data_IF_002993376969
#
_entry.id   IF_002993376969
#
_cell.length_a   1.000
_cell.length_b   1.000
_cell.length_c   1.000
_cell.angle_alpha   90.00
_cell.angle_beta   90.00
_cell.angle_gamma   90.00
#
_symmetry.space_group_name_H-M   'P 1'
#
loop_
_entity.id
_entity.type
_entity.pdbx_description
1 polymer ?
#
# COMPACT_ATOMS: atom_id res chain seq x y z
N UNK A 1 -24.04 33.29 -49.57
CA UNK A 1 -23.69 34.04 -50.35
C UNK A 1 -22.62 34.66 -50.05
N UNK A 2 -21.63 34.61 -51.20
CA UNK A 2 -20.83 35.73 -51.44
C UNK A 2 -19.24 36.33 -50.78
N UNK A 3 -18.39 35.67 -51.32
CA UNK A 3 -17.13 35.52 -51.41
C UNK A 3 -17.29 37.49 -51.75
N UNK A 4 -15.87 38.03 -52.35
CA UNK A 4 -14.97 37.97 -52.80
C UNK A 4 -13.73 38.80 -52.12
N UNK A 5 -12.14 38.22 -51.93
CA UNK A 5 -11.36 38.57 -53.06
C UNK A 5 -10.84 39.73 -53.41
N UNK A 6 -9.45 40.11 -53.40
CA UNK A 6 -8.46 40.41 -54.30
C UNK A 6 -7.26 41.34 -53.73
N UNK A 7 -5.84 41.45 -53.86
CA UNK A 7 -5.24 40.88 -54.94
C UNK A 7 -4.50 42.26 -54.91
N UNK A 8 -3.01 42.11 -54.99
CA UNK A 8 -1.43 42.72 -55.37
C UNK A 8 -1.36 43.61 -54.94
N UNK A 9 0.39 44.26 -54.77
CA UNK A 9 1.24 44.03 -55.61
C UNK A 9 2.60 44.61 -54.99
N UNK A 10 4.22 43.54 -55.27
CA UNK A 10 4.81 44.45 -55.99
C UNK A 10 5.84 45.10 -55.76
N UNK A 11 6.85 44.68 -55.04
CA UNK A 11 8.42 44.82 -55.78
C UNK A 11 9.22 46.06 -54.91
N UNK A 12 10.03 46.26 -54.24
CA UNK A 12 11.08 46.39 -54.86
C UNK A 12 12.38 45.88 -54.31
N UNK A 13 13.65 45.27 -54.93
CA UNK A 13 14.83 45.29 -54.39
C UNK A 13 15.77 46.18 -54.11
N UNK A 14 16.49 45.98 -53.00
CA UNK A 14 18.02 46.90 -52.52
C UNK A 14 18.74 46.03 -53.02
N UNK A 15 19.85 46.00 -53.27
CA UNK A 15 20.71 45.15 -53.68
C UNK A 15 21.62 46.27 -52.70
N UNK A 16 22.43 45.84 -51.25
CA UNK A 16 23.83 46.25 -51.17
C UNK A 16 25.06 45.15 -50.50
N UNK A 17 25.87 45.24 -51.10
CA UNK A 17 26.76 44.74 -50.41
C UNK A 17 27.36 44.01 -49.56
N UNK A 18 28.29 43.11 -49.81
CA UNK A 18 29.04 42.23 -49.15
C UNK A 18 29.57 42.78 -48.11
N UNK A 19 29.60 41.71 -46.84
CA UNK A 19 31.10 42.00 -45.88
C UNK A 19 31.05 40.34 -45.41
N UNK A 20 32.05 39.60 -44.79
CA UNK A 20 31.77 38.36 -44.65
C UNK A 20 31.88 38.49 -42.73
N UNK A 21 30.78 38.12 -42.42
CA UNK A 21 30.15 37.63 -41.03
C UNK A 21 30.79 36.43 -40.66
N UNK A 22 32.37 36.49 -40.00
CA UNK A 22 32.97 35.15 -39.33
C UNK A 22 31.38 34.37 -38.47
N UNK A 23 31.31 33.40 -38.96
CA UNK A 23 30.05 32.32 -38.07
C UNK A 23 31.15 32.06 -36.88
N UNK A 24 31.04 32.63 -36.08
CA UNK A 24 31.32 31.81 -34.68
C UNK A 24 30.44 30.50 -34.64
N UNK A 25 31.05 29.54 -34.72
CA UNK A 25 30.87 28.59 -34.62
C UNK A 25 29.88 28.58 -33.33
N UNK A 26 28.75 28.61 -32.72
CA UNK A 26 28.46 28.08 -31.36
C UNK A 26 28.37 26.49 -30.97
N UNK A 27 29.22 26.17 -30.32
CA UNK A 27 29.74 25.31 -30.09
C UNK A 27 28.36 24.76 -29.31
N UNK A 28 27.27 23.68 -29.80
CA UNK A 28 26.59 23.18 -29.28
C UNK A 28 27.21 22.48 -28.44
N UNK A 29 26.84 22.59 -27.14
CA UNK A 29 27.20 21.55 -25.35
C UNK A 29 26.79 20.60 -26.42
N UNK A 30 27.41 19.58 -26.84
CA UNK A 30 26.95 18.27 -26.93
C UNK A 30 25.96 17.44 -25.22
N UNK A 31 25.00 16.90 -25.77
CA UNK A 31 24.07 16.57 -24.87
C UNK A 31 24.80 15.37 -23.92
N UNK A 32 24.96 15.30 -22.54
CA UNK A 32 25.52 14.08 -21.89
C UNK A 32 25.12 12.96 -22.73
N UNK A 33 26.22 11.74 -23.37
CA UNK A 33 26.25 10.58 -23.76
C UNK A 33 25.07 9.98 -22.74
N UNK A 34 23.83 9.72 -23.16
CA UNK A 34 23.33 8.86 -22.39
C UNK A 34 24.02 7.56 -21.84
N UNK A 35 24.17 7.18 -20.48
CA UNK A 35 24.58 5.94 -20.37
C UNK A 35 24.47 4.98 -20.50
N UNK A 36 24.87 3.64 -21.00
CA UNK A 36 23.79 2.68 -21.64
C UNK A 36 23.60 1.74 -20.34
N UNK A 37 22.45 0.93 -20.56
CA UNK A 37 22.02 0.15 -19.12
C UNK A 37 22.77 -0.44 -18.69
N UNK A 38 23.76 -1.05 -19.29
CA UNK A 38 25.07 -1.94 -18.70
C UNK A 38 26.26 -1.02 -18.05
N UNK A 39 26.26 0.42 -18.46
CA UNK A 39 27.15 0.96 -17.44
C UNK A 39 26.66 1.45 -16.25
N UNK A 40 25.26 1.37 -15.88
CA UNK A 40 24.78 1.85 -14.76
C UNK A 40 24.49 0.47 -14.22
N UNK A 41 23.94 -0.05 -14.78
CA UNK A 41 24.04 -1.83 -13.70
C UNK A 41 25.35 -2.38 -13.15
N UNK A 42 26.66 -1.94 -13.84
CA UNK A 42 28.04 -2.17 -12.94
C UNK A 42 27.65 -1.10 -11.90
N UNK A 43 27.43 0.17 -12.29
CA UNK A 43 27.90 0.75 -11.20
C UNK A 43 26.69 0.90 -10.02
N UNK A 44 25.90 0.40 -10.37
CA UNK A 44 24.52 0.23 -9.25
C UNK A 44 25.50 -1.18 -8.76
N UNK A 45 25.81 -2.16 -8.97
CA UNK A 45 26.86 -3.34 -8.37
C UNK A 45 27.54 -2.94 -7.77
N UNK A 46 28.55 -1.75 -8.33
CA UNK A 46 29.66 -1.34 -7.41
C UNK A 46 29.17 -0.33 -6.03
N UNK A 47 28.22 -0.07 -6.11
CA UNK A 47 27.65 0.80 -5.06
C UNK A 47 27.03 -0.04 -4.33
N UNK A 48 26.29 -1.36 -4.53
CA UNK A 48 25.62 -2.12 -3.59
C UNK A 48 27.08 -2.91 -2.81
N UNK A 49 28.39 -2.90 -3.24
CA UNK A 49 29.07 -3.33 -2.38
C UNK A 49 29.63 -2.43 -1.14
N UNK A 50 29.78 -0.80 -1.39
CA UNK A 50 29.71 -0.39 -0.40
C UNK A 50 28.89 -0.25 0.32
N UNK A 51 28.04 -0.68 -0.28
CA UNK A 51 26.20 -0.26 0.93
C UNK A 51 25.75 -1.65 1.16
N UNK A 52 26.31 -2.42 1.97
CA UNK A 52 26.23 -3.92 2.55
C UNK A 52 24.72 -4.15 3.61
N UNK A 53 23.99 -2.66 3.73
CA UNK A 53 22.86 -2.88 4.27
C UNK A 53 21.95 -2.39 3.83
N UNK A 54 22.03 -1.84 2.57
CA UNK A 54 20.92 -1.26 2.15
C UNK A 54 21.07 0.04 1.21
N UNK A 55 20.40 0.44 0.10
CA UNK A 55 20.34 1.45 -0.29
C UNK A 55 19.04 2.04 -0.78
N UNK A 56 18.88 2.97 -1.31
CA UNK A 56 17.85 4.00 -2.43
C UNK A 56 19.07 5.07 -2.99
N UNK A 57 18.74 4.88 -4.72
CA UNK A 57 19.56 5.88 -5.17
C UNK A 57 18.94 5.89 -6.64
N UNK A 58 18.79 7.16 -6.89
CA UNK A 58 18.72 7.62 -8.23
C UNK A 58 20.06 7.21 -9.45
N UNK A 59 19.33 6.60 -9.80
CA UNK A 59 20.41 6.06 -10.66
C UNK A 59 20.59 7.17 -12.32
N UNK A 60 20.06 7.97 -12.58
CA UNK A 60 20.16 9.31 -13.56
C UNK A 60 21.12 10.26 -13.36
N UNK A 61 20.69 10.65 -11.76
CA UNK A 61 21.54 11.94 -11.01
C UNK A 61 22.73 11.02 -10.15
N UNK A 62 22.60 9.78 -10.04
CA UNK A 62 23.65 9.52 -8.92
C UNK A 62 23.15 10.00 -7.48
N UNK A 63 22.38 10.14 -7.18
CA UNK A 63 21.86 10.69 -5.90
C UNK A 63 21.13 9.81 -4.88
N UNK A 64 21.59 9.82 -3.41
CA UNK A 64 20.54 8.88 -2.84
C UNK A 64 19.19 10.27 -2.01
N UNK A 65 18.35 9.34 -2.10
CA UNK A 65 17.05 10.52 -1.83
C UNK A 65 17.15 10.38 0.04
N UNK A 66 16.69 11.16 0.32
CA UNK A 66 16.52 11.20 2.12
C UNK A 66 15.45 11.70 2.35
N UNK A 67 14.26 11.85 1.41
CA UNK A 67 13.13 11.98 2.00
C UNK A 67 12.33 11.56 1.34
N UNK A 68 10.93 10.77 1.50
CA UNK A 68 10.07 9.94 0.63
C UNK A 68 9.87 8.46 1.45
N UNK A 69 8.95 7.75 0.51
CA UNK A 69 8.65 6.80 0.83
C UNK A 69 9.18 5.90 -0.11
N UNK A 70 10.02 5.09 0.19
CA UNK A 70 10.50 3.82 -1.60
C UNK A 70 9.95 2.38 -1.46
N UNK A 71 9.00 2.13 -2.12
CA UNK A 71 8.52 1.16 -2.48
C UNK A 71 8.73 0.31 -3.95
N UNK A 72 9.23 -1.07 -3.70
CA UNK A 72 10.02 -1.57 -4.40
C UNK A 72 8.25 -2.30 -6.11
N UNK A 73 8.74 -2.38 -7.11
CA UNK A 73 8.02 -3.04 -7.99
C UNK A 73 7.75 -4.41 -8.00
N UNK A 74 6.54 -5.42 -8.42
CA UNK A 74 6.60 -6.53 -8.41
C UNK A 74 7.44 -6.87 -9.73
N UNK A 75 7.80 -6.09 -10.86
CA UNK A 75 8.37 -6.76 -12.06
C UNK A 75 9.52 -6.65 -11.95
N UNK A 76 10.72 -6.38 -10.73
CA UNK A 76 11.66 -6.58 -10.43
C UNK A 76 11.96 -7.66 -9.02
N UNK A 77 11.01 -8.33 -8.44
CA UNK A 77 11.45 -9.18 -7.72
C UNK A 77 12.20 -9.87 -7.87
N UNK A 78 12.79 -10.74 -6.99
CA UNK A 78 13.41 -12.04 -7.12
C UNK A 78 14.76 -11.75 -8.38
N UNK A 79 15.45 -9.94 -7.69
CA UNK A 79 16.35 -9.72 -8.24
C UNK A 79 17.89 -9.94 -7.80
N UNK A 80 18.62 -11.34 -8.02
CA UNK A 80 19.86 -10.97 -6.32
C UNK A 80 21.27 -10.99 -7.14
N UNK A 81 21.54 -11.22 -8.54
CA UNK A 81 22.37 -11.42 -9.23
C UNK A 81 22.94 -9.94 -9.84
N UNK A 82 24.71 -10.04 -10.17
CA UNK A 82 24.95 -9.19 -11.01
C UNK A 82 24.22 -8.64 -12.55
N UNK A 83 23.99 -9.97 -13.03
CA UNK A 83 23.18 -10.24 -14.07
C UNK A 83 22.00 -9.20 -14.59
N UNK A 84 21.10 -9.77 -12.97
CA UNK A 84 19.64 -9.65 -13.03
C UNK A 84 19.85 -7.86 -13.36
N UNK A 85 21.03 -7.20 -12.82
CA UNK A 85 20.79 -5.47 -12.53
C UNK A 85 19.97 -4.91 -14.29
N UNK A 86 20.71 -5.94 -14.85
CA UNK A 86 20.25 -5.26 -16.60
C UNK A 86 18.70 -5.03 -16.43
N UNK A 87 18.22 -6.14 -16.43
CA UNK A 87 16.29 -5.59 -16.67
C UNK A 87 15.92 -4.82 -14.93
N UNK A 88 16.33 -4.74 -13.72
CA UNK A 88 16.24 -3.68 -12.61
C UNK A 88 16.72 -2.59 -13.45
N UNK A 89 17.42 -1.99 -13.91
CA UNK A 89 17.81 -0.91 -14.30
C UNK A 89 16.84 -0.34 -15.29
N UNK A 90 17.09 -1.38 -16.64
CA UNK A 90 16.28 -0.93 -17.66
C UNK A 90 14.32 -0.78 -16.91
N UNK A 91 14.01 -1.43 -15.87
CA UNK A 91 12.73 -1.29 -15.52
C UNK A 91 12.85 0.12 -14.87
N UNK A 92 13.76 0.35 -14.14
CA UNK A 92 13.66 1.77 -13.02
C UNK A 92 13.98 2.96 -14.13
N UNK A 93 14.71 2.64 -15.33
CA UNK A 93 15.14 4.41 -16.17
C UNK A 93 13.78 4.17 -16.90
N UNK A 94 12.74 2.99 -17.35
CA UNK A 94 11.43 3.29 -18.01
C UNK A 94 10.47 3.81 -16.87
N UNK A 95 10.50 4.11 -15.57
CA UNK A 95 9.79 4.31 -14.49
C UNK A 95 10.50 5.64 -13.79
N UNK A 96 10.18 5.54 -12.47
CA UNK A 96 10.88 6.56 -11.92
C UNK A 96 12.31 6.89 -11.44
N UNK A 97 13.17 5.94 -12.28
CA UNK A 97 14.69 6.30 -12.45
C UNK A 97 15.63 5.47 -10.75
N UNK A 98 14.65 5.51 -10.18
CA UNK A 98 15.60 4.62 -8.43
C UNK A 98 15.18 3.32 -8.38
N UNK A 99 16.75 2.89 -8.03
CA UNK A 99 16.85 1.14 -7.28
C UNK A 99 17.22 1.47 -6.50
N UNK A 100 16.54 0.37 -5.72
CA UNK A 100 16.62 -0.20 -4.20
C UNK A 100 17.61 -1.14 -4.29
N UNK A 101 18.51 -1.66 -3.16
CA UNK A 101 18.99 -2.95 -2.61
C UNK A 101 18.91 -3.31 -1.01
N UNK A 102 18.66 -3.97 -0.81
CA UNK A 102 18.59 -4.72 0.26
C UNK A 102 19.42 -6.03 0.99
N UNK A 103 19.78 -6.31 1.90
CA UNK A 103 20.36 -7.63 2.57
C UNK A 103 19.32 -8.46 3.29
N UNK A 104 19.03 -9.56 2.46
CA UNK A 104 17.61 -10.57 3.30
C UNK A 104 18.45 -11.48 4.19
N UNK A 105 18.44 -11.36 5.39
CA UNK A 105 19.32 -12.55 6.84
C UNK A 105 18.65 -13.71 6.66
N UNK A 106 17.07 -14.02 6.16
CA UNK A 106 16.48 -15.59 5.98
C UNK A 106 17.46 -16.24 5.35
N UNK A 107 17.71 -16.12 4.34
CA UNK A 107 18.48 -16.31 2.69
C UNK A 107 20.00 -16.07 2.73
N UNK A 108 20.22 -15.47 3.29
CA UNK A 108 21.30 -14.28 2.90
C UNK A 108 21.85 -14.29 1.44
N UNK A 109 20.78 -13.53 0.76
CA UNK A 109 20.98 -12.84 -0.64
C UNK A 109 20.76 -11.54 -0.59
N UNK A 110 21.55 -10.48 -1.15
CA UNK A 110 21.09 -9.17 -1.70
C UNK A 110 20.20 -8.79 -2.64
N UNK A 111 19.36 -8.49 -2.63
CA UNK A 111 18.55 -7.99 -3.63
C UNK A 111 17.78 -6.61 -4.05
N UNK A 112 17.80 -6.66 -5.54
CA UNK A 112 17.68 -5.60 -6.01
C UNK A 112 16.53 -5.16 -6.87
N UNK A 113 15.96 -3.88 -6.27
CA UNK A 113 14.30 -3.87 -6.58
C UNK A 113 14.58 -2.46 -7.63
N UNK A 114 13.79 -2.09 -8.78
CA UNK A 114 13.43 -0.72 -8.91
C UNK A 114 12.21 -0.52 -8.11
N UNK A 115 12.44 0.76 -7.77
CA UNK A 115 11.69 0.96 -6.60
C UNK A 115 10.77 2.66 -7.06
N UNK A 116 9.67 3.03 -6.35
CA UNK A 116 8.94 4.07 -6.75
C UNK A 116 9.09 4.96 -4.92
N UNK A 117 9.91 6.30 -5.80
CA UNK A 117 9.84 7.25 -4.20
C UNK A 117 8.01 8.24 -4.50
N UNK A 118 7.21 7.88 -3.40
CA UNK A 118 6.32 8.57 -2.83
C UNK A 118 6.64 9.34 -1.99
N UNK A 119 5.79 11.15 -2.50
CA UNK A 119 5.75 12.41 -0.52
C UNK A 119 5.63 11.08 1.01
N UNK A 120 5.97 11.72 1.78
CA UNK A 120 5.35 11.25 3.19
C UNK A 120 4.07 11.34 3.15
N UNK A 121 3.96 12.65 3.10
CA UNK A 121 2.24 13.42 2.87
C UNK A 121 1.06 12.18 1.78
N UNK A 122 1.63 11.24 0.91
CA UNK A 122 0.71 10.40 0.14
C UNK A 122 1.18 9.25 0.96
N UNK A 123 1.23 8.72 2.26
CA UNK A 123 1.28 7.25 2.92
C UNK A 123 0.60 6.84 2.50
N UNK A 124 -0.99 6.97 2.43
CA UNK A 124 -2.19 6.02 1.78
C UNK A 124 -1.32 5.69 0.12
N UNK A 125 -1.16 6.76 -0.41
CA UNK A 125 -0.97 5.97 -1.74
C UNK A 125 -0.08 4.73 -1.88
N UNK A 126 1.37 5.25 -0.91
CA UNK A 126 2.32 4.09 -0.93
C UNK A 126 2.38 2.82 -0.10
N UNK A 127 1.04 2.78 0.62
CA UNK A 127 0.37 1.41 1.37
C UNK A 127 -0.41 1.08 0.06
N UNK A 128 -1.11 1.58 -1.02
CA UNK A 128 -1.96 1.18 -2.18
C UNK A 128 -1.35 0.68 -3.19
N UNK A 129 -0.08 1.62 -3.54
CA UNK A 129 1.19 0.83 -4.19
C UNK A 129 2.02 -0.50 -3.97
N UNK A 130 2.24 -0.40 -2.38
CA UNK A 130 2.86 -1.81 -1.82
C UNK A 130 1.52 -3.04 -2.08
N UNK A 131 0.58 -3.07 -1.76
CA UNK A 131 -0.29 -3.89 -1.91
C UNK A 131 -0.77 -3.93 -3.51
N UNK A 132 -0.07 -3.34 -4.26
CA UNK A 132 -0.53 -3.53 -5.65
C UNK A 132 0.52 -4.61 -6.45
N UNK A 133 1.75 -4.03 -5.92
CA UNK A 133 3.07 -4.70 -6.33
C UNK A 133 3.39 -6.06 -5.33
N UNK A 134 2.30 -6.25 -4.30
CA UNK A 134 2.66 -7.31 -3.44
C UNK A 134 4.05 -7.08 -2.82
N UNK A 135 4.26 -6.59 -2.03
CA UNK A 135 5.31 -6.11 -1.42
C UNK A 135 4.95 -5.89 0.37
N UNK A 136 5.80 -6.99 0.82
CA UNK A 136 5.47 -7.18 2.58
C UNK A 136 6.10 -5.74 3.15
N UNK A 137 6.59 -4.70 2.75
CA UNK A 137 7.15 -3.43 3.19
C UNK A 137 7.71 -2.09 2.16
N UNK A 138 7.47 -1.25 2.96
CA UNK A 138 7.72 -0.18 2.15
C UNK A 138 9.20 0.64 3.12
N UNK A 139 9.99 1.53 2.71
CA UNK A 139 10.75 2.23 3.74
C UNK A 139 10.88 3.60 3.90
N UNK A 140 10.70 4.35 4.55
CA UNK A 140 10.46 5.92 5.25
C UNK A 140 11.96 6.44 4.98
N UNK A 141 12.21 7.11 4.00
CA UNK A 141 13.77 7.51 3.83
C UNK A 141 14.10 8.65 4.88
N UNK A 142 13.30 9.23 5.15
CA UNK A 142 13.52 10.65 6.43
C UNK A 142 13.91 10.05 7.82
N UNK A 143 13.26 8.82 7.90
CA UNK A 143 13.71 8.16 9.07
C UNK A 143 14.22 7.12 9.26
N UNK A 144 14.46 6.42 7.93
CA UNK A 144 15.11 4.99 8.20
C UNK A 144 14.38 4.13 8.79
N UNK A 145 12.98 4.30 8.72
CA UNK A 145 12.01 2.96 8.99
C UNK A 145 11.62 2.11 7.92
N UNK A 146 11.27 1.08 8.44
CA UNK A 146 11.03 -0.10 7.40
C UNK A 146 9.83 -0.71 8.10
N UNK A 147 8.36 -0.12 7.12
CA UNK A 147 6.57 0.08 7.45
C UNK A 147 6.77 -1.56 6.85
N UNK A 148 5.91 -2.35 7.98
CA UNK A 148 5.63 -3.75 6.90
C UNK A 148 3.80 -4.03 6.58
N UNK A 149 3.95 -4.43 5.66
CA UNK A 149 2.41 -3.98 5.02
C UNK A 149 2.03 -5.36 4.97
N UNK A 150 1.08 -5.87 5.14
CA UNK A 150 0.12 -6.47 5.01
C UNK A 150 -1.75 -6.30 4.39
N UNK A 151 -2.57 -7.53 4.37
CA UNK A 151 -3.62 -6.90 4.49
C UNK A 151 -4.62 -6.93 5.60
N UNK A 152 -3.88 -6.49 6.63
CA UNK A 152 -4.57 -6.60 8.05
C UNK A 152 -4.58 -5.23 8.43
N UNK A 153 -5.43 -4.21 8.56
CA UNK A 153 -4.55 -2.57 9.44
C UNK A 153 -5.21 -2.85 10.59
N UNK A 154 -4.15 -2.15 11.22
CA UNK A 154 -4.30 -1.77 12.82
C UNK A 154 -4.62 -0.57 13.18
N UNK A 155 -5.37 -0.33 14.38
CA UNK A 155 -4.92 1.43 15.12
C UNK A 155 -3.56 1.67 14.97
N UNK A 156 -3.62 3.08 14.17
CA UNK A 156 -2.27 3.61 14.13
C UNK A 156 -1.64 3.48 12.99
N UNK A 157 -1.86 2.04 11.88
CA UNK A 157 -1.15 2.00 11.01
C UNK A 157 -1.70 2.80 9.90
N UNK A 158 -1.02 3.15 8.81
CA UNK A 158 -1.08 3.23 7.05
C UNK A 158 -1.90 2.83 6.35
N UNK A 159 -3.04 3.42 6.58
CA UNK A 159 -4.56 2.64 5.42
C UNK A 159 -4.11 3.13 3.49
N UNK A 160 -4.71 2.06 2.98
CA UNK A 160 -4.41 2.35 1.37
C UNK A 160 -4.87 3.37 1.22
N UNK A 161 -4.91 4.30 0.27
CA UNK A 161 -5.84 5.59 -0.45
C UNK A 161 -7.07 4.98 -1.01
N UNK A 162 -6.91 3.89 -1.90
CA UNK A 162 -7.65 2.88 -2.42
C UNK A 162 -7.34 1.57 -2.79
N UNK A 163 -9.21 1.56 -2.53
CA UNK A 163 -9.49 -0.18 -2.11
C UNK A 163 -10.15 -0.83 -3.16
N UNK A 164 -9.97 -0.15 -4.40
CA UNK A 164 -10.87 -0.80 -5.90
C UNK A 164 -10.53 -2.20 -6.12
N UNK A 165 -11.45 -3.02 -6.01
CA UNK A 165 -11.13 -4.25 -6.13
C UNK A 165 -10.78 -5.08 -4.60
N UNK A 166 -11.01 -4.89 -3.69
CA UNK A 166 -10.64 -5.52 -2.82
C UNK A 166 -12.15 -5.74 -1.78
N UNK A 167 -12.30 -6.65 -0.93
CA UNK A 167 -13.39 -6.60 0.02
C UNK A 167 -13.08 -6.57 1.34
N UNK A 168 -13.43 -5.29 1.77
CA UNK A 168 -12.92 -4.34 3.34
C UNK A 168 -14.33 -5.26 4.26
N UNK A 169 -13.15 -6.14 4.94
CA UNK A 169 -14.11 -6.62 6.27
C UNK A 169 -13.72 -6.17 7.93
N UNK A 170 -14.13 -5.60 8.54
CA UNK A 170 -14.10 -5.40 9.59
C UNK A 170 -14.54 -6.93 10.83
N UNK A 171 -13.57 -7.17 11.65
CA UNK A 171 -13.20 -8.08 12.80
C UNK A 171 -13.31 -7.71 13.89
N UNK A 172 -14.68 -7.66 14.39
CA UNK A 172 -15.38 -7.61 15.48
C UNK A 172 -15.49 -8.54 16.27
N UNK A 173 -15.47 -8.38 18.10
CA UNK A 173 -15.84 -9.22 18.71
C UNK A 173 -14.90 -9.37 19.83
N UNK A 174 -15.54 -10.55 20.58
CA UNK A 174 -14.03 -10.66 22.05
C UNK A 174 -13.18 -10.57 21.82
N UNK A 175 -12.33 -9.84 22.16
CA UNK A 175 -11.08 -9.79 22.49
C UNK A 175 -10.54 -9.98 23.89
N UNK A 176 -11.59 -9.59 25.15
CA UNK A 176 -11.23 -9.90 26.56
C UNK A 176 -10.04 -8.81 27.00
N UNK A 177 -9.87 -7.72 26.55
CA UNK A 177 -8.37 -6.95 27.05
C UNK A 177 -7.08 -7.68 26.32
N UNK A 178 -7.26 -8.88 25.30
CA UNK A 178 -6.03 -9.24 24.59
C UNK A 178 -6.13 -10.77 25.06
N UNK A 179 -6.91 -10.96 25.91
CA UNK A 179 -6.66 -12.83 26.91
C UNK A 179 -7.62 -13.13 25.94
N UNK A 180 -8.18 -13.26 25.16
CA UNK A 180 -9.22 -14.14 24.74
C UNK A 180 -8.01 -14.22 23.67
N UNK A 181 -8.40 -16.11 22.49
CA UNK A 181 -7.89 -16.44 21.32
C UNK A 181 -7.66 -15.33 20.44
N UNK A 182 -6.57 -15.30 19.69
CA UNK A 182 -6.61 -14.64 18.44
C UNK A 182 -6.87 -15.08 17.35
N UNK A 183 -8.39 -15.45 16.98
CA UNK A 183 -9.05 -15.56 16.07
C UNK A 183 -9.22 -14.69 15.27
N UNK A 184 -8.82 -13.43 15.10
CA UNK A 184 -8.50 -12.70 14.09
C UNK A 184 -7.74 -13.09 13.05
N UNK A 185 -6.45 -13.10 13.80
CA UNK A 185 -5.25 -13.65 12.78
C UNK A 185 -5.53 -15.18 12.09
N UNK A 186 -6.33 -16.11 13.00
CA UNK A 186 -6.93 -17.31 12.40
C UNK A 186 -7.95 -16.92 10.87
N UNK A 187 -8.75 -15.59 10.72
CA UNK A 187 -9.37 -15.12 9.27
C UNK A 187 -8.51 -14.47 8.72
N UNK A 188 -7.32 -13.61 9.21
CA UNK A 188 -6.63 -12.96 8.32
C UNK A 188 -5.56 -14.44 7.64
N UNK A 189 -5.31 -15.39 8.10
CA UNK A 189 -4.23 -16.76 7.46
C UNK A 189 -5.46 -17.70 6.45
N UNK A 190 -6.40 -17.75 6.95
CA UNK A 190 -7.69 -18.60 5.99
C UNK A 190 -7.87 -17.33 4.71
N UNK A 191 -7.98 -16.01 4.62
CA UNK A 191 -8.40 -15.39 3.98
C UNK A 191 -7.47 -15.25 2.86
N UNK A 192 -6.26 -14.83 3.30
CA UNK A 192 -4.82 -14.65 2.25
C UNK A 192 -4.69 -15.95 1.01
N UNK A 193 -5.28 -16.72 1.80
CA UNK A 193 -5.15 -18.07 0.56
C UNK A 193 -6.04 -18.18 -0.58
N UNK A 194 -7.31 -16.99 -1.00
CA UNK A 194 -8.34 -16.78 -1.20
C UNK A 194 -8.01 -16.02 -2.41
N UNK A 195 -8.45 -16.39 -4.05
CA UNK A 195 -8.53 -15.64 -4.81
C UNK A 195 -9.27 -14.44 -5.19
N UNK A 196 -9.46 -13.80 -4.27
CA UNK A 196 -10.46 -12.81 -4.01
C UNK A 196 -9.44 -11.78 -2.63
N UNK A 197 -9.40 -11.06 -3.50
CA UNK A 197 -8.61 -9.89 -2.14
C UNK A 197 -9.45 -9.43 -0.87
N UNK A 198 -8.71 -10.03 0.33
CA UNK A 198 -9.22 -9.19 1.28
C UNK A 198 -8.81 -8.16 2.11
N UNK A 199 -8.92 -6.95 2.23
CA UNK A 199 -8.66 -5.51 3.56
C UNK A 199 -9.04 -6.15 4.52
N UNK A 200 -8.55 -6.76 5.51
CA UNK A 200 -9.13 -6.89 7.06
C UNK A 200 -9.15 -5.57 8.42
N UNK A 201 -9.82 -4.54 8.24
CA UNK A 201 -9.85 -4.34 9.75
C UNK A 201 -9.67 -4.63 11.29
N UNK A 202 -8.92 -5.11 11.77
CA UNK A 202 -8.35 -5.45 13.18
C UNK A 202 -8.73 -4.28 14.35
N UNK A 203 -9.05 -4.65 14.91
CA UNK A 203 -9.29 -3.33 16.05
C UNK A 203 -8.40 -4.15 17.38
N UNK A 204 -7.60 -5.12 17.42
CA UNK A 204 -6.68 -6.04 18.13
C UNK A 204 -5.44 -5.35 18.17
N UNK A 205 -4.99 -4.46 19.51
CA UNK A 205 -3.44 -3.83 19.33
C UNK A 205 -3.01 -4.77 20.07
N UNK A 206 -1.17 -4.80 19.65
CA UNK A 206 -0.50 -5.83 20.50
C UNK A 206 -0.51 -5.29 21.87
N UNK A 207 0.27 -4.25 22.04
CA UNK A 207 -0.01 -3.30 23.28
C UNK A 207 -0.70 -2.15 23.31
N UNK A 208 -2.07 -2.81 24.10
CA UNK A 208 -3.10 -1.98 24.57
C UNK A 208 -2.49 -1.18 25.44
N UNK A 209 -2.80 0.47 25.68
CA UNK A 209 -2.71 1.87 26.45
C UNK A 209 -3.47 2.53 27.04
N UNK A 210 -4.78 1.94 27.17
CA UNK A 210 -5.90 2.68 27.35
C UNK A 210 -5.70 4.08 28.36
N UNK A 211 -4.59 4.12 29.16
CA UNK A 211 -4.39 5.36 30.53
C UNK A 211 -3.75 6.15 29.57
N UNK A 212 -3.09 5.86 28.02
CA UNK A 212 -2.51 7.09 27.39
C UNK A 212 -3.20 8.36 27.28
N UNK A 213 -3.15 9.31 26.87
CA UNK A 213 -4.36 10.38 27.08
C UNK A 213 -4.81 10.55 25.52
N UNK A 214 -6.32 10.22 25.30
CA UNK A 214 -6.64 10.45 23.85
C UNK A 214 -6.50 8.86 23.07
N UNK A 215 -6.18 7.65 23.71
CA UNK A 215 -6.17 6.63 23.22
C UNK A 215 -7.08 5.86 23.17
N UNK A 216 -7.91 5.88 24.20
CA UNK A 216 -9.62 5.32 24.23
C UNK A 216 -10.53 6.20 23.19
N UNK A 217 -10.54 7.30 23.20
CA UNK A 217 -11.17 8.24 22.06
C UNK A 217 -10.81 7.68 20.56
N UNK A 218 -9.39 7.78 20.48
CA UNK A 218 -9.01 7.23 19.01
C UNK A 218 -9.54 5.78 18.61
N UNK A 219 -9.22 5.06 19.70
CA UNK A 219 -9.70 3.17 19.70
C UNK A 219 -11.08 3.65 19.27
N UNK A 220 -12.36 4.10 20.15
CA UNK A 220 -13.09 4.00 19.93
C UNK A 220 -13.84 4.40 18.54
N UNK A 221 -13.79 5.91 17.82
CA UNK A 221 -13.85 6.25 16.70
C UNK A 221 -13.13 5.86 15.43
N UNK A 222 -12.23 4.86 15.63
CA UNK A 222 -11.71 4.03 14.73
C UNK A 222 -12.45 2.64 14.47
N UNK A 223 -13.03 2.25 15.45
CA UNK A 223 -13.55 1.32 15.38
C UNK A 223 -15.14 1.52 14.67
N UNK A 224 -15.21 2.46 15.37
CA UNK A 224 -17.07 3.15 14.36
C UNK A 224 -17.03 3.33 13.29
N UNK A 225 -15.36 3.81 12.65
CA UNK A 225 -15.49 4.39 11.23
C UNK A 225 -15.51 3.49 10.47
N UNK A 226 -14.61 2.37 10.62
CA UNK A 226 -13.86 1.26 9.93
C UNK A 226 -15.34 0.53 9.93
N UNK A 227 -15.91 -0.07 11.10
CA UNK A 227 -17.08 -0.87 11.08
C UNK A 227 -18.13 -0.28 10.05
N UNK A 228 -18.43 1.29 9.90
CA UNK A 228 -19.21 1.83 8.80
C UNK A 228 -18.42 2.20 7.55
N UNK A 229 -17.27 1.85 7.31
CA UNK A 229 -16.79 1.92 5.87
C UNK A 229 -16.69 1.01 5.92
N UNK A 230 -16.34 -0.60 6.38
CA UNK A 230 -16.17 -1.73 6.11
C UNK A 230 -17.94 -2.27 5.07
N UNK A 231 -17.50 -3.19 3.81
CA UNK A 231 -18.10 -4.15 3.21
C UNK A 231 -19.07 -4.86 4.21
N UNK A 232 -18.40 -5.86 5.00
CA UNK A 232 -18.94 -6.63 5.79
C UNK A 232 -17.99 -6.37 7.35
N UNK A 233 -18.74 -6.99 8.07
CA UNK A 233 -18.73 -7.37 9.81
C UNK A 233 -18.60 -8.41 10.02
N UNK A 234 -17.47 -9.39 10.11
CA UNK A 234 -17.73 -10.54 10.51
C UNK A 234 -17.48 -10.10 12.70
N UNK A 235 -18.75 -10.52 13.08
CA UNK A 235 -18.74 -10.39 14.43
C UNK A 235 -18.26 -11.64 15.00
N UNK A 236 -17.91 -12.14 16.21
CA UNK A 236 -17.42 -13.77 17.13
C UNK A 236 -17.91 -13.08 18.17
N UNK A 237 -18.72 -13.97 19.27
CA UNK A 237 -19.00 -13.80 20.27
C UNK A 237 -17.98 -14.93 20.51
N UNK A 238 -16.90 -15.44 21.54
CA UNK A 238 -16.68 -16.67 21.77
C UNK A 238 -17.42 -17.24 23.24
N UNK A 239 -17.58 -18.84 23.60
CA UNK A 239 -17.94 -19.10 24.40
C UNK A 239 -17.15 -18.75 25.91
N UNK A 240 -17.98 -18.54 27.10
CA UNK A 240 -17.34 -17.85 27.68
C UNK A 240 -17.06 -16.24 28.77
N UNK A 241 -17.16 -15.92 27.22
CA UNK A 241 -17.01 -14.03 27.24
C UNK A 241 -18.23 -13.48 27.82
N UNK A 242 -17.72 -12.18 27.58
CA UNK A 242 -18.82 -11.18 28.16
C UNK A 242 -19.41 -10.29 27.02
N UNK A 243 -18.61 -9.64 26.63
CA UNK A 243 -17.90 -8.99 25.35
C UNK A 243 -19.29 -7.85 25.25
N UNK A 244 -19.17 -6.78 26.06
CA UNK A 244 -20.29 -5.99 26.14
C UNK A 244 -20.17 -4.92 24.89
N UNK A 245 -18.90 -4.94 24.56
CA UNK A 245 -19.31 -3.68 23.51
C UNK A 245 -19.17 -4.28 22.25
N UNK A 246 -18.94 -5.69 22.00
CA UNK A 246 -19.42 -6.15 20.53
C UNK A 246 -21.17 -6.46 20.44
N UNK A 247 -21.41 -6.66 21.81
CA UNK A 247 -23.33 -6.22 22.13
C UNK A 247 -23.59 -5.19 22.20
N UNK A 248 -22.95 -4.41 22.47
CA UNK A 248 -23.71 -2.38 21.80
C UNK A 248 -23.03 -2.41 20.00
N UNK A 249 -21.80 -2.87 19.57
CA UNK A 249 -21.86 -2.64 17.86
C UNK A 249 -23.20 -3.90 16.99
N UNK A 250 -22.92 -4.93 17.46
CA UNK A 250 -24.38 -5.47 16.74
C UNK A 250 -25.17 -4.71 16.95
N UNK A 251 -26.19 -4.05 18.13
CA UNK A 251 -27.27 -3.15 18.00
C UNK A 251 -26.93 -1.97 17.24
N UNK A 252 -25.84 -1.62 17.17
CA UNK A 252 -25.74 -0.28 16.16
C UNK A 252 -25.65 -0.83 14.43
N UNK A 253 -25.56 -1.84 14.55
CA UNK A 253 -24.65 -2.31 12.66
C UNK A 253 -25.94 -3.31 12.45
N UNK A 254 -26.96 -3.63 13.29
CA UNK A 254 -28.01 -4.47 13.19
C UNK A 254 -29.13 -4.07 11.78
N UNK A 255 -28.87 -3.09 10.79
CA UNK A 255 -30.00 -2.46 10.06
C UNK A 255 -29.00 -2.55 9.32
N UNK A 256 -27.64 -2.61 9.03
CA UNK A 256 -26.84 -2.42 8.06
C UNK A 256 -26.37 -3.13 6.62
N UNK A 257 -27.04 -4.11 7.08
CA UNK A 257 -26.66 -5.29 5.92
C UNK A 257 -25.86 -6.31 5.96
N UNK A 258 -24.19 -6.05 6.73
CA UNK A 258 -22.86 -5.79 6.45
C UNK A 258 -22.60 -7.22 7.68
N UNK A 259 -23.37 -7.78 8.21
CA UNK A 259 -23.01 -8.44 10.09
C UNK A 259 -23.18 -9.83 9.21
N UNK A 260 -22.02 -10.52 9.64
CA UNK A 260 -21.92 -12.02 9.87
C UNK A 260 -21.99 -12.46 10.61
N UNK A 261 -22.33 -13.21 11.96
CA UNK A 261 -22.97 -13.29 13.19
C UNK A 261 -21.94 -14.54 13.38
N UNK A 262 -20.86 -14.60 14.37
CA UNK A 262 -20.30 -16.32 14.83
C UNK A 262 -21.14 -15.86 16.40
N UNK A 263 -21.92 -16.63 16.75
CA UNK A 263 -22.40 -17.54 18.26
C UNK A 263 -23.15 -18.14 19.04
N UNK A 264 -22.09 -19.03 19.39
CA UNK A 264 -22.73 -20.47 20.18
C UNK A 264 -23.45 -20.09 21.38
N UNK A 265 -24.05 -21.48 21.65
CA UNK A 265 -24.76 -21.43 23.00
C UNK A 265 -24.18 -21.93 23.72
N UNK A 266 -22.54 -21.65 24.21
CA UNK A 266 -21.44 -21.22 24.66
C UNK A 266 -21.69 -19.70 25.56
N UNK A 267 -22.06 -18.74 24.70
CA UNK A 267 -22.10 -17.44 25.04
C UNK A 267 -23.20 -16.65 25.80
N UNK A 268 -22.99 -16.68 27.09
CA UNK A 268 -23.70 -16.19 28.25
C UNK A 268 -25.17 -15.43 27.66
N UNK A 269 -24.62 -14.83 26.50
CA UNK A 269 -26.51 -13.97 25.90
C UNK A 269 -26.75 -14.47 24.59
N UNK A 270 -26.51 -15.35 24.93
CA UNK A 270 -26.59 -16.54 22.95
C UNK A 270 -28.29 -16.12 22.74
N UNK A 271 -28.87 -15.97 22.92
CA UNK A 271 -30.12 -16.06 23.24
C UNK A 271 -30.59 -14.59 22.86
N UNK A 272 -29.95 -13.67 23.12
CA UNK A 272 -30.39 -12.21 22.61
C UNK A 272 -29.75 -11.94 21.74
N UNK A 273 -28.84 -12.23 21.61
CA UNK A 273 -28.36 -12.47 19.99
C UNK A 273 -28.66 -13.24 18.48
N UNK A 274 -28.96 -14.36 19.08
CA UNK A 274 -30.10 -15.21 18.25
C UNK A 274 -31.10 -14.62 17.96
N UNK A 275 -31.91 -13.63 18.71
CA UNK A 275 -33.37 -13.24 18.48
C UNK A 275 -33.26 -12.15 18.33
N UNK A 276 -32.00 -11.62 18.03
CA UNK A 276 -31.68 -10.05 17.81
C UNK A 276 -31.27 -10.63 15.95
N UNK A 277 -30.26 -11.41 15.81
CA UNK A 277 -30.28 -11.67 14.66
C UNK A 277 -31.00 -12.40 13.38
N UNK A 278 -32.43 -13.01 14.66
CA UNK A 278 -33.15 -13.33 13.58
C UNK A 278 -34.76 -11.93 12.92
N UNK A 279 -34.43 -11.03 14.34
CA UNK A 279 -35.52 -9.98 13.57
C UNK A 279 -35.09 -9.30 12.85
N UNK A 280 -33.20 -9.17 12.83
CA UNK A 280 -32.95 -8.43 11.19
C UNK A 280 -32.62 -9.05 10.46
N UNK A 281 -32.50 -9.70 10.44
CA UNK A 281 -32.55 -11.42 9.01
C UNK A 281 -30.91 -11.17 8.95
N UNK A 282 -30.23 -11.04 10.26
CA UNK A 282 -28.68 -11.38 10.03
C UNK A 282 -28.10 -13.12 10.54
N UNK A 283 -27.40 -13.35 9.51
CA UNK A 283 -26.65 -14.92 9.50
C UNK A 283 -25.95 -14.78 10.57
N UNK A 284 -26.28 -15.81 11.35
CA UNK A 284 -25.55 -16.34 12.71
C UNK A 284 -25.19 -17.46 12.14
N UNK A 285 -23.79 -18.01 12.67
CA UNK A 285 -22.81 -19.19 12.19
C UNK A 285 -22.38 -19.91 13.26
N UNK A 286 -22.51 -21.35 13.20
CA UNK A 286 -22.34 -22.06 14.41
C UNK A 286 -20.11 -21.84 14.65
N UNK A 287 -19.67 -21.65 12.98
CA UNK A 287 -18.01 -21.41 13.22
C UNK A 287 -17.84 -19.90 12.99
N UNK A 288 -16.00 -20.06 12.72
CA UNK A 288 -16.04 -18.97 12.17
C UNK A 288 -15.82 -18.98 10.80
N UNK A 289 -14.97 -20.28 10.51
CA UNK A 289 -15.03 -21.30 9.27
C UNK A 289 -16.45 -21.20 8.32
N UNK A 290 -17.41 -21.79 8.47
CA UNK A 290 -18.75 -21.02 8.43
C UNK A 290 -18.83 -19.48 7.95
N UNK A 291 -18.55 -18.98 8.91
CA UNK A 291 -18.55 -17.48 8.26
C UNK A 291 -17.70 -16.67 7.43
N UNK A 292 -16.69 -17.57 6.96
CA UNK A 292 -15.36 -17.10 6.01
C UNK A 292 -16.03 -17.71 4.86
N UNK A 293 -16.55 -18.89 4.88
CA UNK A 293 -16.94 -19.15 3.30
C UNK A 293 -18.61 -18.53 3.24
N UNK A 294 -19.12 -17.80 3.70
CA UNK A 294 -20.42 -17.34 3.70
C UNK A 294 -20.03 -15.88 3.09
N UNK A 295 -18.55 -14.91 3.10
CA UNK A 295 -17.95 -14.05 2.64
C UNK A 295 -17.86 -14.34 1.09
N UNK A 296 -18.56 -13.01 0.71
CA UNK A 296 -18.47 -13.15 -1.26
C UNK A 296 -17.06 -13.76 -1.76
#
# INVERSE_FOLDING_TARGET
>A
MRRPSFLFTLCLAVLAACGPMARTARQEAAAPAQETTAATADWVWTYSQAHPDGFTVDIRERKVPTEGISVAYAATQDRHSKEDLGDVVSHALAHDGYVGGWWNSEDSLYYFDSVRILPESAAGEAVTFALENEQLAFYVLSTGEEVRIDNVIHPHEYEPADLRGWTTVFLAGTIDNGHSEDWQQRVAAKLAGRDRRYLLYNPRQEEWHPEREGEMDYQVNWELEHMEKADHILMVFLPGSQSPITLLELGLHARSGKLLVVCTPGFYRYDNVRITCARYGIPVYGSIDEAIEALP
#
